data_IF_061029396762
#
_entry.id   IF_061029396762
#
_cell.length_a   1.000
_cell.length_b   1.000
_cell.length_c   1.000
_cell.angle_alpha   90.00
_cell.angle_beta   90.00
_cell.angle_gamma   90.00
#
_symmetry.space_group_name_H-M   'P 1'
#
loop_
_entity.id
_entity.type
_entity.pdbx_description
1 polymer ?
#
# COMPACT_ATOMS: atom_id res chain seq x y z
N UNK A 1 1.97 9.30 36.40
CA UNK A 1 2.95 8.36 35.93
C UNK A 1 1.86 7.00 34.70
N UNK A 2 2.10 7.58 33.96
CA UNK A 2 1.03 6.76 32.82
C UNK A 2 2.19 6.32 32.17
N UNK A 3 2.09 4.96 31.89
CA UNK A 3 3.41 3.97 30.82
C UNK A 3 2.32 3.36 30.09
N UNK A 4 2.42 3.74 28.86
CA UNK A 4 1.76 3.01 27.93
C UNK A 4 1.59 3.44 26.58
N UNK A 5 2.61 3.63 25.37
CA UNK A 5 2.00 4.58 23.67
C UNK A 5 3.81 3.38 23.45
N UNK A 6 4.14 2.43 23.70
CA UNK A 6 5.19 1.86 22.91
C UNK A 6 4.99 0.22 22.02
N UNK A 7 3.65 0.21 21.92
CA UNK A 7 3.42 -1.37 21.22
C UNK A 7 2.78 -1.08 20.01
N UNK A 8 2.75 -0.11 19.31
CA UNK A 8 1.98 -0.36 17.61
C UNK A 8 2.99 -0.76 17.11
N UNK A 9 4.15 0.02 17.17
CA UNK A 9 5.14 -0.19 15.88
C UNK A 9 6.18 -0.92 15.84
N UNK A 10 6.08 -1.96 17.03
CA UNK A 10 6.35 -3.33 16.81
C UNK A 10 5.89 -4.58 16.11
N UNK A 11 4.60 -4.36 16.45
CA UNK A 11 3.80 -5.64 15.37
C UNK A 11 3.52 -5.82 14.78
N UNK A 12 3.95 -4.79 13.45
CA UNK A 12 4.07 -5.05 11.91
C UNK A 12 5.06 -5.73 11.61
N UNK A 13 6.03 -5.69 12.46
CA UNK A 13 7.82 -5.94 11.48
C UNK A 13 8.35 -7.64 11.70
N UNK A 14 7.54 -8.23 13.14
CA UNK A 14 7.65 -9.36 13.56
C UNK A 14 6.82 -10.53 12.99
N UNK A 15 6.08 -9.97 12.24
CA UNK A 15 4.89 -11.41 11.48
C UNK A 15 5.27 -11.26 9.72
N UNK A 16 6.27 -10.17 9.53
CA UNK A 16 6.23 -10.51 8.17
C UNK A 16 7.70 -11.66 7.65
N UNK A 17 8.03 -12.37 8.99
CA UNK A 17 9.17 -13.49 8.98
C UNK A 17 8.71 -14.71 7.95
N UNK A 18 7.32 -15.03 7.46
CA UNK A 18 7.01 -16.14 6.37
C UNK A 18 6.81 -15.58 5.21
N UNK A 19 7.34 -14.63 4.76
CA UNK A 19 7.45 -13.80 3.25
C UNK A 19 8.39 -14.32 2.54
N UNK A 20 8.97 -15.38 2.06
CA UNK A 20 10.11 -15.24 0.60
C UNK A 20 10.16 -13.55 -0.37
N UNK A 21 10.99 -12.88 0.11
CA UNK A 21 11.29 -11.52 -0.07
C UNK A 21 12.52 -11.89 -1.35
N UNK A 22 12.36 -12.60 -2.08
CA UNK A 22 13.44 -13.18 -3.18
C UNK A 22 13.80 -11.90 -3.63
N UNK A 23 12.79 -10.71 -4.00
CA UNK A 23 13.07 -9.52 -5.02
C UNK A 23 14.08 -9.06 -4.48
N UNK A 24 14.02 -8.87 -2.99
CA UNK A 24 15.24 -8.07 -2.25
C UNK A 24 16.40 -8.87 -2.22
N UNK A 25 16.82 -10.21 -2.34
CA UNK A 25 17.23 -10.77 -2.16
C UNK A 25 18.27 -11.39 -3.16
N UNK A 26 17.59 -11.46 -4.16
CA UNK A 26 18.17 -12.50 -5.50
C UNK A 26 17.66 -11.24 -6.96
N UNK A 27 16.78 -10.59 -6.38
CA UNK A 27 15.76 -10.31 -7.48
C UNK A 27 16.01 -8.69 -8.08
N UNK A 28 15.15 -7.77 -8.50
CA UNK A 28 15.33 -6.20 -9.25
C UNK A 28 15.91 -5.73 -8.01
N UNK A 29 15.82 -5.76 -6.81
CA UNK A 29 16.18 -4.86 -5.88
C UNK A 29 17.65 -5.81 -5.06
N UNK A 30 18.09 -6.85 -5.54
CA UNK A 30 19.19 -7.16 -5.37
C UNK A 30 20.08 -7.32 -6.48
N UNK A 31 20.85 -8.61 -6.26
CA UNK A 31 21.58 -9.13 -7.13
C UNK A 31 21.51 -9.33 -8.65
N UNK A 32 20.06 -9.75 -8.98
CA UNK A 32 19.43 -10.08 -10.26
C UNK A 32 19.66 -11.45 -10.51
N UNK A 33 20.44 -12.32 -10.20
CA UNK A 33 20.57 -13.56 -10.25
C UNK A 33 19.15 -14.37 -10.16
N UNK A 34 18.67 -14.05 -9.83
CA UNK A 34 16.60 -14.60 -9.97
C UNK A 34 16.65 -15.41 -11.11
N UNK A 35 16.21 -16.98 -11.56
CA UNK A 35 16.15 -17.47 -12.56
C UNK A 35 14.63 -17.02 -13.69
N UNK A 36 13.85 -16.28 -12.61
CA UNK A 36 12.70 -16.12 -13.05
C UNK A 36 12.43 -14.43 -13.53
N UNK A 37 13.39 -13.60 -13.90
CA UNK A 37 13.86 -12.43 -14.22
C UNK A 37 13.92 -12.46 -15.80
N UNK A 38 14.28 -13.78 -16.60
CA UNK A 38 14.59 -13.49 -17.71
C UNK A 38 13.10 -14.19 -18.39
N UNK A 39 12.45 -14.70 -18.01
CA UNK A 39 11.25 -15.30 -18.34
C UNK A 39 9.63 -13.87 -18.24
N UNK A 40 9.90 -13.30 -17.26
CA UNK A 40 8.69 -12.16 -16.73
C UNK A 40 9.55 -11.03 -16.47
N UNK A 41 10.84 -10.54 -17.11
CA UNK A 41 11.68 -9.35 -17.03
C UNK A 41 11.38 -8.16 -15.96
N UNK A 42 10.70 -8.40 -14.57
CA UNK A 42 10.45 -7.72 -13.46
C UNK A 42 9.78 -8.49 -12.60
N UNK A 43 10.09 -8.55 -11.29
CA UNK A 43 9.68 -9.34 -10.09
C UNK A 43 7.99 -9.10 -10.09
N UNK A 44 7.76 -7.75 -10.09
CA UNK A 44 6.21 -8.06 -10.02
C UNK A 44 5.17 -8.30 -10.88
N UNK A 45 6.05 -9.29 -11.72
CA UNK A 45 5.05 -10.19 -12.59
C UNK A 45 5.59 -11.68 -12.76
N UNK A 46 5.90 -11.99 -11.37
CA UNK A 46 6.40 -13.55 -10.96
C UNK A 46 5.56 -13.56 -10.49
N UNK A 47 5.04 -15.13 -10.17
CA UNK A 47 4.07 -15.60 -9.69
C UNK A 47 4.39 -15.77 -7.60
N UNK A 48 5.71 -15.76 -7.66
CA UNK A 48 6.25 -15.50 -6.25
C UNK A 48 5.79 -14.19 -5.33
N UNK A 49 6.35 -13.08 -6.29
CA UNK A 49 5.62 -12.04 -6.22
C UNK A 49 4.76 -11.81 -5.58
N UNK A 50 3.42 -12.38 -6.78
CA UNK A 50 1.91 -12.29 -6.74
C UNK A 50 1.44 -12.80 -5.78
N UNK A 51 2.02 -14.11 -5.04
CA UNK A 51 1.60 -14.86 -3.81
C UNK A 51 1.93 -14.20 -2.58
N UNK A 52 2.95 -13.39 -2.38
CA UNK A 52 3.40 -12.74 -1.58
C UNK A 52 2.53 -11.46 -1.28
N UNK A 53 2.14 -10.91 -2.43
CA UNK A 53 1.60 -9.64 -2.54
C UNK A 53 0.10 -9.34 -1.40
N UNK A 54 -0.43 -11.21 -2.62
CA UNK A 54 -2.01 -11.60 -1.77
C UNK A 54 -1.82 -11.88 -0.57
N UNK A 55 -0.78 -12.79 -0.05
CA UNK A 55 -0.69 -13.03 1.37
C UNK A 55 -0.46 -12.19 2.50
N UNK A 56 0.04 -11.05 2.26
CA UNK A 56 -0.03 -9.53 2.56
C UNK A 56 -1.03 -9.02 2.90
N UNK A 57 -1.54 -8.77 1.73
CA UNK A 57 -3.52 -8.04 1.73
C UNK A 57 -4.28 -9.09 3.08
N UNK A 58 -4.03 -10.70 2.33
CA UNK A 58 -5.40 -11.18 3.04
C UNK A 58 -5.11 -10.84 4.48
N UNK A 59 -3.67 -10.84 5.13
CA UNK A 59 -3.85 -10.59 6.49
C UNK A 59 -4.28 -8.96 6.54
N UNK A 60 -3.50 -8.30 6.49
CA UNK A 60 -4.63 -7.19 6.43
C UNK A 60 -5.72 -6.94 6.65
N UNK A 61 -6.53 -7.58 5.78
CA UNK A 61 -7.92 -7.68 5.55
C UNK A 61 -8.28 -8.41 7.20
N UNK A 62 -7.63 -9.62 7.38
CA UNK A 62 -8.24 -10.43 8.80
C UNK A 62 -7.42 -9.56 9.81
N UNK A 63 -7.02 -8.78 10.33
CA UNK A 63 -6.80 -7.85 10.95
C UNK A 63 -7.38 -6.63 11.20
N UNK A 64 -7.99 -6.12 9.63
CA UNK A 64 -9.00 -5.17 10.01
C UNK A 64 -10.93 -5.49 10.28
N UNK A 65 -10.63 -6.74 9.81
CA UNK A 65 -11.89 -7.51 10.50
C UNK A 65 -12.29 -7.33 12.14
N UNK A 66 -11.18 -7.88 12.72
CA UNK A 66 -10.85 -7.75 13.93
C UNK A 66 -10.78 -6.56 14.46
N UNK A 67 -10.25 -5.36 14.08
CA UNK A 67 -10.20 -4.15 14.58
C UNK A 67 -11.73 -3.69 14.38
N UNK A 68 -12.83 -4.13 13.33
CA UNK A 68 -13.72 -3.16 12.76
C UNK A 68 -14.34 -3.94 13.88
N UNK A 69 -14.73 -5.35 14.04
CA UNK A 69 -15.23 -6.10 15.28
C UNK A 69 -15.10 -5.51 16.94
N UNK A 70 -14.03 -4.88 17.31
CA UNK A 70 -13.81 -4.27 18.44
C UNK A 70 -14.32 -2.72 18.55
N UNK A 71 -14.84 -2.39 16.96
CA UNK A 71 -15.13 -0.64 17.16
C UNK A 71 -16.50 -0.55 16.60
N UNK A 72 -17.24 -1.74 17.40
CA UNK A 72 -19.04 -1.90 17.40
C UNK A 72 -19.81 -0.64 17.68
N UNK A 73 -18.94 0.18 17.97
CA UNK A 73 -19.47 1.77 19.03
C UNK A 73 -19.20 2.91 18.52
N UNK A 74 -18.11 2.87 17.35
CA UNK A 74 -18.42 4.33 16.85
C UNK A 74 -19.18 4.89 15.72
N UNK A 75 -20.19 5.57 16.44
CA UNK A 75 -20.65 6.39 15.78
C UNK A 75 -20.30 6.82 14.72
N UNK A 76 -21.87 6.49 13.97
CA UNK A 76 -22.20 7.14 12.36
C UNK A 76 -21.87 8.28 11.93
N UNK A 77 -20.50 8.82 12.27
CA UNK A 77 -20.70 10.21 11.93
C UNK A 77 -20.81 10.20 10.13
N UNK A 78 -21.38 11.13 9.64
CA UNK A 78 -22.09 11.24 8.87
C UNK A 78 -20.37 12.76 7.75
N UNK A 79 -19.45 11.53 7.56
CA UNK A 79 -18.21 12.18 7.14
C UNK A 79 -18.58 12.78 5.69
N UNK A 80 -19.21 13.66 5.20
CA UNK A 80 -19.24 14.57 4.06
C UNK A 80 -17.61 14.08 3.19
N UNK A 81 -17.22 13.24 2.94
CA UNK A 81 -16.41 12.80 1.56
C UNK A 81 -16.30 13.77 0.78
N UNK A 82 -15.08 14.57 0.17
CA UNK A 82 -14.97 15.39 -0.93
C UNK A 82 -14.09 15.17 -2.08
N UNK A 83 -14.20 14.36 -3.45
CA UNK A 83 -13.19 13.95 -3.80
C UNK A 83 -12.41 15.38 -4.82
N UNK A 84 -11.00 14.70 -4.58
CA UNK A 84 -10.13 16.44 -5.14
C UNK A 84 -8.65 15.60 -5.71
N UNK A 85 -8.69 16.07 -7.17
CA UNK A 85 -7.32 16.28 -7.95
C UNK A 85 -6.26 17.00 -7.43
N UNK A 86 -5.07 16.15 -7.09
CA UNK A 86 -4.47 17.06 -6.16
C UNK A 86 -3.19 17.11 -7.24
N UNK A 87 -2.42 18.15 -7.70
CA UNK A 87 -1.67 18.65 -8.63
C UNK A 87 -0.75 19.79 -8.53
N UNK A 88 0.30 19.59 -8.62
CA UNK A 88 1.74 21.23 -8.87
C UNK A 88 1.91 21.52 -9.84
N UNK A 89 2.14 23.23 -9.73
CA UNK A 89 2.51 23.75 -10.44
C UNK A 89 3.72 25.23 -10.00
N UNK A 90 4.92 24.29 -10.68
CA UNK A 90 5.93 25.08 -10.36
C UNK A 90 6.16 24.83 -8.84
N UNK A 91 5.86 25.17 -8.29
CA UNK A 91 6.64 24.53 -6.49
C UNK A 91 5.08 25.02 -5.62
N UNK A 92 4.38 25.32 -5.85
CA UNK A 92 2.34 25.49 -5.56
C UNK A 92 1.90 24.37 -5.81
N UNK A 93 1.42 23.33 -4.84
CA UNK A 93 0.57 22.21 -4.04
C UNK A 93 -0.72 22.91 -4.66
N UNK A 94 -1.91 22.76 -5.69
CA UNK A 94 -3.18 23.35 -5.70
C UNK A 94 -4.29 21.47 -5.71
N UNK A 95 -5.47 22.31 -5.61
CA UNK A 95 -6.21 21.20 -5.14
C UNK A 95 -7.79 21.29 -6.54
N UNK A 96 -8.18 20.65 -7.05
CA UNK A 96 -9.47 20.24 -7.95
C UNK A 96 -10.52 19.64 -7.91
N UNK A 97 -11.70 20.07 -7.72
CA UNK A 97 -12.89 19.19 -6.87
C UNK A 97 -12.80 18.01 -8.20
N UNK A 98 -13.18 17.08 -7.99
CA UNK A 98 -13.20 15.89 -9.07
C UNK A 98 -14.23 16.30 -10.29
N UNK A 99 -15.86 17.00 -9.27
CA UNK A 99 -16.83 16.93 -9.60
C UNK A 99 -16.45 18.16 -11.48
N UNK A 100 -15.35 19.13 -11.17
CA UNK A 100 -15.33 19.69 -12.59
C UNK A 100 -14.03 19.43 -13.22
N UNK A 101 -13.81 18.21 -13.66
CA UNK A 101 -12.77 17.25 -13.97
C UNK A 101 -12.79 16.29 -14.85
N UNK A 102 -12.83 16.98 -16.47
CA UNK A 102 -13.32 16.04 -17.07
C UNK A 102 -12.51 14.82 -17.49
N UNK A 103 -11.13 15.40 -17.66
CA UNK A 103 -10.01 14.71 -18.35
C UNK A 103 -8.33 15.23 -17.43
N UNK A 104 -7.67 14.01 -17.64
CA UNK A 104 -6.36 14.39 -17.40
C UNK A 104 -5.62 13.58 -18.25
N UNK A 105 -4.53 14.23 -19.40
CA UNK A 105 -4.33 13.66 -20.93
C UNK A 105 -2.65 14.28 -20.66
N UNK A 106 -1.70 13.42 -21.28
CA UNK A 106 -0.40 13.96 -21.36
C UNK A 106 -0.66 15.79 -22.37
N UNK A 107 0.84 15.99 -22.42
CA UNK A 107 0.53 17.28 -22.93
C UNK A 107 1.22 17.00 -24.30
N UNK A 108 0.49 17.26 -25.58
CA UNK A 108 0.70 17.22 -26.70
C UNK A 108 1.62 18.58 -27.46
N UNK A 109 2.59 17.72 -27.89
CA UNK A 109 3.69 19.42 -28.64
C UNK A 109 3.26 18.81 -29.84
#
# INVERSE_FOLDING_TARGET
>A
MMTGLSGFSSITHDQALDIDDCWNRIGIHGDRSCPLLEEHIHCRNCAVYSAAATRLLDRYSLAQEHHEQFQGSVLQRDIKTRSILVFRLGEEWLGLVSSCLSEVAPYQT
#
